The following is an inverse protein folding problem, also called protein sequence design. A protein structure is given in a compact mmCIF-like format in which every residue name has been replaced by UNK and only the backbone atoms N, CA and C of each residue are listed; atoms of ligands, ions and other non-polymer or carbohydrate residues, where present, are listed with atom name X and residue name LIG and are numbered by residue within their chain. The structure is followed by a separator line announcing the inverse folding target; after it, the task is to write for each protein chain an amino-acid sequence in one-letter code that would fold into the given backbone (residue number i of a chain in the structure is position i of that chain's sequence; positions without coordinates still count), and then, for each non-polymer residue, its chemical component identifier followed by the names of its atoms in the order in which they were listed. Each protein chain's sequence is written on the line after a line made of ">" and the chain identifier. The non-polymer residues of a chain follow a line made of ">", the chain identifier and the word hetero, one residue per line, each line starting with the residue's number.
data_IF_779431846978
#
_entry.id   IF_779431846978
#
_cell.length_a   1.000
_cell.length_b   1.000
_cell.length_c   1.000
_cell.angle_alpha   90.00
_cell.angle_beta   90.00
_cell.angle_gamma   90.00
#
_symmetry.space_group_name_H-M   'P 1'
#
loop_
_entity.id
_entity.type
_entity.pdbx_description
1 polymer ?
#
# COMPACT_ATOMS: atom_id res chain seq x y z
N UNK A 1 -11.26 -16.33 0.66
CA UNK A 1 -10.26 -15.87 -0.22
C UNK A 1 -11.07 -15.68 -1.47
N UNK A 2 -10.99 -14.52 -2.38
CA UNK A 2 -11.01 -14.64 -3.78
C UNK A 2 -9.74 -15.05 -4.65
N UNK A 3 -9.46 -16.14 -5.19
CA UNK A 3 -8.56 -15.97 -6.07
C UNK A 3 -8.35 -14.57 -7.72
N UNK A 4 -9.86 -14.53 -7.68
CA UNK A 4 -9.97 -13.39 -8.50
C UNK A 4 -8.80 -12.28 -8.20
N UNK A 5 -8.70 -11.34 -7.27
CA UNK A 5 -7.82 -10.25 -6.56
C UNK A 5 -6.41 -10.74 -6.63
N UNK A 6 -5.95 -11.57 -6.61
CA UNK A 6 -4.48 -12.14 -6.48
C UNK A 6 -4.23 -12.37 -7.99
N UNK A 7 -4.60 -13.02 -8.81
CA UNK A 7 -4.30 -13.21 -10.55
C UNK A 7 -4.08 -11.54 -11.23
N UNK A 8 -5.22 -11.13 -10.68
CA UNK A 8 -5.47 -9.58 -10.66
C UNK A 8 -4.12 -8.64 -11.16
N UNK A 9 -3.67 -8.86 -9.98
CA UNK A 9 -2.32 -8.45 -9.21
C UNK A 9 -1.11 -8.80 -9.69
N UNK A 10 -1.25 -10.20 -10.29
CA UNK A 10 0.23 -10.71 -10.61
C UNK A 10 0.20 -10.50 -12.12
N UNK A 11 -0.57 -10.23 -12.79
CA UNK A 11 -0.85 -9.92 -14.07
C UNK A 11 -0.60 -7.88 -14.20
N UNK A 12 -0.43 -6.95 -13.40
CA UNK A 12 -0.75 -5.66 -13.26
C UNK A 12 0.84 -5.32 -13.33
N UNK A 13 0.91 -4.10 -13.71
CA UNK A 13 2.27 -3.40 -13.83
C UNK A 13 2.88 -3.23 -12.49
N UNK A 14 1.97 -3.52 -11.29
CA UNK A 14 2.40 -2.75 -10.06
C UNK A 14 3.40 -4.00 -9.55
N UNK A 15 2.77 -5.38 -9.73
CA UNK A 15 3.57 -6.84 -9.46
C UNK A 15 4.94 -6.72 -10.23
N UNK A 16 5.62 -6.89 -8.70
CA UNK A 16 7.22 -7.67 -9.02
C UNK A 16 7.16 -8.81 -8.55
N UNK A 17 8.30 -9.87 -9.01
CA UNK A 17 9.31 -11.06 -7.99
C UNK A 17 9.28 -10.68 -6.78
N UNK A 18 10.04 -9.82 -6.65
CA UNK A 18 10.11 -9.46 -4.96
C UNK A 18 9.26 -9.42 -4.24
N UNK A 19 8.09 -9.12 -4.84
CA UNK A 19 6.43 -8.89 -3.88
C UNK A 19 6.21 -10.51 -3.57
N UNK A 20 6.57 -11.64 -2.64
CA UNK A 20 6.43 -12.24 -2.77
C UNK A 20 5.21 -12.70 -0.73
N UNK A 21 5.49 -11.68 -0.54
CA UNK A 21 4.52 -11.87 0.55
C UNK A 21 3.55 -10.76 0.85
N UNK A 22 1.86 -11.23 1.14
CA UNK A 22 0.87 -9.91 1.81
C UNK A 22 0.21 -10.63 2.77
N UNK A 23 -0.24 -9.25 3.05
CA UNK A 23 -1.67 -9.16 4.21
C UNK A 23 -3.01 -9.03 3.72
N UNK A 24 -3.80 -9.58 3.63
CA UNK A 24 -5.39 -9.34 2.93
C UNK A 24 -6.26 -8.97 4.43
N UNK A 25 -6.64 -7.56 4.82
CA UNK A 25 -7.57 -7.61 5.74
C UNK A 25 -8.22 -6.52 5.46
N UNK A 26 -9.34 -7.02 5.26
CA UNK A 26 -10.73 -6.08 4.82
C UNK A 26 -10.89 -5.61 3.54
N UNK A 27 -11.28 -4.54 2.90
CA UNK A 27 -10.53 -3.92 1.86
C UNK A 27 -9.10 -3.56 1.09
N UNK A 28 -8.05 -3.80 2.45
CA UNK A 28 -7.00 -3.67 1.94
C UNK A 28 -6.14 -4.70 1.81
N UNK A 29 -5.29 -4.65 0.23
CA UNK A 29 -4.56 -5.67 -0.01
C UNK A 29 -2.91 -5.11 0.11
N UNK A 30 -2.37 -5.86 0.99
CA UNK A 30 -1.20 -5.07 1.00
C UNK A 30 0.10 -5.86 0.63
N UNK A 31 0.82 -6.03 0.09
CA UNK A 31 2.06 -6.86 -0.87
C UNK A 31 3.09 -6.11 -0.58
N UNK A 32 4.57 -6.73 -0.39
CA UNK A 32 5.93 -6.60 0.26
C UNK A 32 6.63 -8.00 -0.17
N UNK A 33 8.36 -7.10 0.29
CA UNK A 33 8.80 -8.97 -0.05
C UNK A 33 9.16 -9.37 1.52
N UNK A 34 9.57 -10.27 1.92
CA UNK A 34 9.40 -11.27 2.70
C UNK A 34 10.52 -10.85 3.62
N UNK A 35 11.70 -10.20 2.92
CA UNK A 35 12.72 -9.50 4.05
C UNK A 35 12.22 -7.83 4.58
N UNK A 36 11.44 -7.52 3.85
CA UNK A 36 10.73 -6.37 4.68
C UNK A 36 9.66 -6.57 5.42
N UNK A 37 9.61 -7.81 6.29
CA UNK A 37 8.63 -7.95 6.69
C UNK A 37 7.98 -7.15 7.78
N UNK A 38 8.88 -6.84 9.01
CA UNK A 38 8.99 -5.81 10.10
C UNK A 38 8.68 -4.87 9.94
N UNK A 39 8.97 -4.05 8.45
CA UNK A 39 8.85 -2.75 7.79
C UNK A 39 7.55 -2.82 7.60
N UNK A 40 6.85 -3.57 6.70
CA UNK A 40 5.18 -4.07 6.48
C UNK A 40 4.72 -4.00 7.71
N UNK A 41 4.97 -4.79 8.16
CA UNK A 41 4.03 -4.99 9.86
C UNK A 41 4.01 -3.29 10.24
N UNK A 42 4.82 -2.78 10.70
CA UNK A 42 5.01 -1.19 11.06
C UNK A 42 3.75 -0.38 10.02
N UNK A 43 4.05 -0.11 9.06
CA UNK A 43 3.22 0.27 8.16
C UNK A 43 1.98 -0.07 8.09
N UNK A 44 1.62 -1.31 8.26
CA UNK A 44 0.03 -1.79 8.28
C UNK A 44 -0.14 -1.36 9.46
N UNK A 45 0.17 -1.99 10.85
CA UNK A 45 -0.26 -1.40 12.15
C UNK A 45 -0.53 -0.25 11.91
N UNK A 46 0.16 1.14 11.31
CA UNK A 46 0.03 2.48 11.22
C UNK A 46 -1.18 2.93 10.66
N UNK A 47 -0.96 2.17 9.73
CA UNK A 47 -2.65 2.59 8.59
C UNK A 47 -3.87 1.93 8.87
N UNK A 48 -3.45 0.89 9.88
CA UNK A 48 -4.90 0.55 10.55
C UNK A 48 -5.59 1.18 11.78
N UNK A 49 -4.61 1.69 12.59
CA UNK A 49 -5.17 2.45 13.74
C UNK A 49 -5.43 3.56 13.70
N UNK A 50 -5.33 4.41 12.18
CA UNK A 50 -5.29 5.71 12.09
C UNK A 50 -6.62 5.78 11.32
N UNK A 51 -6.83 4.46 10.23
CA UNK A 51 -8.07 4.59 9.58
C UNK A 51 -8.76 3.81 10.01
N UNK A 52 -9.16 3.00 11.20
CA UNK A 52 -10.18 2.01 11.28
C UNK A 52 -11.67 2.07 10.55
N UNK A 53 -12.06 3.43 10.37
CA UNK A 53 -13.53 3.47 9.67
C UNK A 53 -12.78 2.16 7.92
N UNK A 54 -11.80 2.76 7.29
CA UNK A 54 -11.32 1.60 6.21
C UNK A 54 -11.62 0.25 6.68
N UNK A 55 -11.09 0.23 7.36
CA UNK A 55 -11.49 -1.55 7.30
C UNK A 55 -12.46 -2.35 7.96
N UNK A 56 -13.48 -0.87 8.81
CA UNK A 56 -15.08 -1.59 9.41
C UNK A 56 -15.87 -1.25 8.18
N UNK A 57 -15.83 -1.08 6.78
CA UNK A 57 -16.20 -1.02 5.34
C UNK A 57 -16.48 -2.08 4.96
N UNK A 58 -18.11 -2.30 4.53
CA UNK A 58 -18.16 -3.84 4.10
C UNK A 58 -17.41 -3.55 2.45
N UNK A 59 -16.66 -4.92 2.18
CA UNK A 59 -16.32 -4.93 1.32
C UNK A 59 -16.26 -4.86 -0.16
N UNK A 60 -16.60 -4.29 -1.00
CA UNK A 60 -17.40 -3.98 -2.32
C UNK A 60 -16.26 -4.10 -3.44
N UNK A 61 -16.33 -4.67 -4.19
CA UNK A 61 -15.55 -5.49 -5.29
C UNK A 61 -14.97 -4.10 -6.01
N UNK A 62 -15.48 -3.48 -6.16
CA UNK A 62 -14.70 -1.90 -6.48
C UNK A 62 -14.00 -0.78 -5.59
N UNK A 63 -13.94 -1.42 -4.35
CA UNK A 63 -13.08 -0.45 -3.20
C UNK A 63 -12.14 -0.76 -2.57
N UNK A 64 -11.65 -1.90 -3.50
CA UNK A 64 -9.87 -2.66 -3.08
C UNK A 64 -9.25 -1.63 -2.50
N UNK A 65 -8.32 -1.49 -1.52
CA UNK A 65 -7.11 -0.73 -1.53
C UNK A 65 -5.84 -1.23 -1.70
N UNK A 66 -5.19 -0.86 -2.79
CA UNK A 66 -4.01 -1.87 -3.31
C UNK A 66 -3.01 -1.05 -2.60
N UNK A 67 -1.95 -1.53 -1.56
CA UNK A 67 -1.14 -1.31 -0.87
C UNK A 67 0.15 -1.93 -1.20
N UNK A 68 1.19 -1.42 -2.14
CA UNK A 68 3.01 -2.41 -2.69
C UNK A 68 4.18 -1.66 -1.78
N UNK A 69 4.63 -2.02 -1.15
CA UNK A 69 5.78 -1.90 -0.37
C UNK A 69 7.03 -2.79 -1.31
N UNK A 70 7.62 -1.35 -1.94
CA UNK A 70 8.79 -1.92 -2.87
C UNK A 70 10.12 -1.50 -1.89
N UNK A 71 10.96 -2.62 -1.96
CA UNK A 71 12.07 -2.77 -1.57
C UNK A 71 13.26 -1.17 -1.87
N UNK A 72 12.77 -0.80 -3.48
CA UNK A 72 13.34 0.18 -3.64
C UNK A 72 13.13 1.20 -4.72
N UNK A 73 13.29 2.80 -4.65
CA UNK A 73 12.57 3.21 -5.68
C UNK A 73 13.11 3.29 -6.86
N UNK A 74 13.65 2.22 -7.26
CA UNK A 74 14.01 2.00 -8.68
C UNK A 74 12.83 0.97 -9.42
N UNK A 75 12.19 -0.27 -8.41
CA UNK A 75 11.59 -1.12 -8.44
C UNK A 75 10.24 -0.39 -8.72
N UNK A 76 9.83 1.01 -7.59
CA UNK A 76 8.58 1.90 -7.78
C UNK A 76 8.64 2.43 -8.89
N UNK A 77 9.66 3.01 -9.45
CA UNK A 77 9.66 4.06 -10.43
C UNK A 77 9.12 3.37 -11.86
N UNK A 78 9.88 1.97 -11.93
CA UNK A 78 9.24 0.87 -13.11
C UNK A 78 8.08 0.29 -13.38
N UNK A 79 7.19 1.16 -11.81
CA UNK A 79 5.99 0.53 -12.02
C UNK A 79 4.64 1.57 -12.97
N UNK A 80 5.37 2.57 -13.04
CA UNK A 80 4.83 3.16 -14.00
C UNK A 80 3.82 4.63 -13.07
N UNK A 81 4.33 5.31 -11.53
CA UNK A 81 3.73 5.64 -10.66
C UNK A 81 3.56 7.23 -11.19
N UNK A 82 3.43 7.80 -12.22
CA UNK A 82 3.09 8.90 -12.86
C UNK A 82 1.34 9.59 -13.06
N UNK A 83 0.43 8.18 -12.94
CA UNK A 83 -0.51 8.38 -13.19
C UNK A 83 -1.73 8.69 -12.06
N UNK A 84 -2.73 9.76 -12.34
CA UNK A 84 -3.74 10.18 -11.07
C UNK A 84 -3.90 8.99 -10.15
N UNK A 85 -4.25 9.17 -9.40
CA UNK A 85 -5.06 8.09 -7.94
C UNK A 85 -3.93 6.94 -7.35
N UNK A 86 -2.43 7.27 -7.83
CA UNK A 86 -1.51 6.76 -7.30
C UNK A 86 -1.20 7.75 -6.36
N UNK A 87 -1.08 6.84 -4.87
CA UNK A 87 0.34 7.29 -4.03
C UNK A 87 1.48 7.10 -3.79
N UNK A 88 2.44 7.46 -3.32
CA UNK A 88 3.55 7.49 -3.31
C UNK A 88 4.51 7.87 -1.87
N UNK A 89 4.63 7.18 -0.99
CA UNK A 89 5.36 7.74 0.10
C UNK A 89 6.94 6.89 0.06
N UNK A 90 8.10 8.00 -0.24
CA UNK A 90 9.71 6.96 0.39
C UNK A 90 9.66 6.98 1.71
N UNK A 91 10.10 5.72 1.93
CA UNK A 91 10.66 5.41 3.73
C UNK A 91 12.06 5.43 3.77
N UNK A 92 12.74 5.10 4.76
CA UNK A 92 14.10 5.17 5.18
C UNK A 92 14.65 3.26 3.74
N UNK A 93 14.39 2.37 3.98
CA UNK A 93 13.89 0.90 3.57
C UNK A 93 12.84 0.60 2.43
N UNK A 94 12.44 1.93 1.97
CA UNK A 94 11.59 1.35 0.73
C UNK A 94 11.30 2.49 0.53
N UNK A 95 9.54 2.06 -0.72
CA UNK A 95 8.81 2.84 -1.28
C UNK A 95 7.36 1.79 -0.83
N UNK A 96 6.67 3.11 -0.64
CA UNK A 96 5.11 2.51 -0.65
C UNK A 96 4.16 2.97 -1.57
N UNK A 97 3.41 2.52 -2.83
CA UNK A 97 2.49 3.25 -3.24
C UNK A 97 0.85 2.60 -2.49
N UNK A 98 0.23 3.35 -2.73
CA UNK A 98 -1.24 2.77 -2.78
C UNK A 98 -2.16 3.56 -3.82
N UNK A 99 -3.28 2.55 -4.41
CA UNK A 99 -4.11 2.79 -5.37
C UNK A 99 -5.46 1.58 -5.27
N UNK A 100 -6.48 2.24 -5.90
CA UNK A 100 -7.73 1.73 -5.66
C UNK A 100 -7.88 1.53 -6.94
N UNK A 101 -8.29 -0.35 -7.18
CA UNK A 101 -8.59 -0.96 -8.37
C UNK A 101 -9.92 -0.22 -8.32
N UNK A 102 -9.81 0.61 -9.77
CA UNK A 102 -11.53 1.41 -10.17
C UNK A 102 -11.78 2.94 -10.19
N UNK A 103 -12.94 3.36 -10.83
CA UNK A 103 -13.06 5.15 -10.33
C UNK A 103 -12.65 5.03 -9.01
N UNK A 104 -12.31 6.18 -8.93
CA UNK A 104 -11.94 6.68 -7.13
C UNK A 104 -12.88 7.17 -6.67
N UNK A 105 -14.02 6.39 -6.03
CA UNK A 105 -15.08 6.80 -5.39
C UNK A 105 -13.99 7.69 -3.90
N UNK A 106 -14.64 8.89 -4.11
CA UNK A 106 -13.82 10.08 -3.36
C UNK A 106 -13.50 9.85 -2.02
N UNK A 107 -14.10 8.64 -1.62
CA UNK A 107 -14.02 8.44 0.24
C UNK A 107 -12.61 7.56 0.47
N UNK A 108 -12.15 6.71 -0.26
CA UNK A 108 -11.37 6.07 -0.17
C UNK A 108 -9.60 6.83 -0.92
N UNK A 109 -9.50 8.01 -0.49
CA UNK A 109 -8.70 8.59 -1.71
C UNK A 109 -6.96 8.07 -0.42
N UNK A 110 -6.54 7.47 -1.64
CA UNK A 110 -5.29 6.83 -1.15
C UNK A 110 -4.73 8.21 -0.68
N UNK A 111 -4.36 9.30 -1.12
CA UNK A 111 -3.90 10.76 -1.06
C UNK A 111 -4.41 10.87 0.27
N UNK A 112 -5.28 10.61 1.04
CA UNK A 112 -5.66 10.72 2.64
C UNK A 112 -5.01 10.17 3.33
N UNK A 113 -5.07 8.74 2.89
CA UNK A 113 -4.30 7.49 3.30
C UNK A 113 -3.26 7.28 3.72
N UNK A 114 -2.31 7.78 2.77
CA UNK A 114 -0.78 7.62 3.08
C UNK A 114 -0.13 9.08 3.10
N UNK A 115 -0.55 9.93 2.71
CA UNK A 115 0.52 11.45 2.66
C UNK A 115 0.54 12.15 3.96
N UNK A 116 -0.88 11.74 4.71
CA UNK A 116 -1.13 12.17 6.18
C UNK A 116 -0.54 11.50 7.29
N UNK A 117 0.40 10.62 6.81
CA UNK A 117 0.83 9.60 7.97
C UNK A 117 2.68 9.75 7.61
N UNK A 118 3.00 10.43 7.05
CA UNK A 118 4.17 10.24 6.52
C UNK A 118 5.02 11.49 6.78
N UNK A 119 3.72 12.63 6.59
CA UNK A 119 4.32 13.87 6.13
C UNK A 119 5.16 14.76 7.14
N UNK A 120 4.98 14.40 8.45
CA UNK A 120 5.51 14.81 9.92
C UNK A 120 5.83 13.98 10.82
N UNK A 121 6.32 12.88 10.96
CA UNK A 121 6.51 11.78 12.32
C UNK A 121 7.23 10.73 11.10
N UNK A 122 7.80 10.60 9.66
CA UNK A 122 9.14 9.52 9.57
C UNK A 122 10.43 10.20 9.75
N UNK A 123 10.49 12.01 9.67
CA UNK A 123 11.99 12.10 9.91
C UNK A 123 12.47 11.91 11.38
N UNK A 124 11.82 11.72 12.25
CA UNK A 124 12.23 11.89 13.72
C UNK A 124 12.08 10.31 14.74
N UNK A 125 11.17 9.64 14.24
CA UNK A 125 11.34 8.11 15.14
C UNK A 125 11.95 7.42 14.51
N UNK A 126 12.40 7.38 12.86
CA UNK A 126 13.01 6.03 12.88
C UNK A 126 14.55 6.74 13.00
N UNK A 127 15.02 7.96 13.83
CA UNK A 127 16.22 7.90 14.30
C UNK A 127 16.17 7.52 15.55
N UNK A 128 15.50 7.59 15.99
CA UNK A 128 15.45 6.77 17.57
C UNK A 128 15.56 5.52 18.00
N UNK A 129 15.81 4.37 17.18
CA UNK A 129 16.34 3.03 17.67
C UNK A 129 18.21 3.14 17.04
#
# INVERSE_FOLDING_TARGET
>A
MSVESWNGFLQSKYFRPSLTTAIFDGPVRFYFADFQEEMALKVYASLRSQNVEVWDRPVQRTQILYVVQYPTAEEARAAGISESGIERVELPEGVVLAFTAGNVDSNLDPIRFISSQFDSTAKEDLQSI
#
